data_IF_100803490500
#
_entry.id   IF_100803490500
#
_cell.length_a   1.000
_cell.length_b   1.000
_cell.length_c   1.000
_cell.angle_alpha   90.00
_cell.angle_beta   90.00
_cell.angle_gamma   90.00
#
_symmetry.space_group_name_H-M   'P 1'
#
loop_
_entity.id
_entity.type
_entity.pdbx_description
1 polymer ?
#
# COMPACT_ATOMS: atom_id res chain seq x y z
N UNK A 1 24.42 11.93 -8.93
CA UNK A 1 23.67 11.44 -7.76
C UNK A 1 23.36 9.79 -7.60
N UNK A 2 23.14 10.08 -6.52
CA UNK A 2 23.85 8.59 -5.82
C UNK A 2 22.38 7.45 -5.65
N UNK A 3 22.74 6.39 -6.38
CA UNK A 3 21.51 5.26 -6.87
C UNK A 3 21.80 4.32 -5.37
N UNK A 4 22.85 4.65 -4.48
CA UNK A 4 22.36 4.24 -3.03
C UNK A 4 21.49 4.47 -2.01
N UNK A 5 20.70 4.73 -2.17
CA UNK A 5 19.51 5.67 -1.61
C UNK A 5 18.17 5.17 -1.65
N UNK A 6 18.07 4.10 -2.77
CA UNK A 6 16.77 3.59 -3.22
C UNK A 6 16.47 2.48 -3.36
N UNK A 7 17.49 1.28 -3.07
CA UNK A 7 16.91 0.49 -2.26
C UNK A 7 17.00 0.97 -0.79
N UNK A 8 17.02 1.11 -0.78
CA UNK A 8 17.09 1.97 0.95
C UNK A 8 15.48 1.63 1.65
N UNK A 9 15.02 2.09 0.64
CA UNK A 9 13.45 2.50 1.32
C UNK A 9 12.34 1.41 1.88
N UNK A 10 12.78 0.35 0.73
CA UNK A 10 11.87 -0.77 0.98
C UNK A 10 12.93 -2.01 1.98
N UNK A 11 14.09 -1.72 1.81
CA UNK A 11 15.11 -1.96 2.83
C UNK A 11 14.50 -1.14 4.08
N UNK A 12 14.27 -0.16 4.19
CA UNK A 12 14.19 0.41 5.63
C UNK A 12 12.73 -0.18 6.37
N UNK A 13 11.72 -0.57 5.37
CA UNK A 13 10.67 -1.07 5.97
C UNK A 13 10.86 -2.48 6.18
N UNK A 14 11.46 -3.41 5.66
CA UNK A 14 12.39 -4.64 6.06
C UNK A 14 13.50 -4.80 6.90
N UNK A 15 13.94 -2.77 7.38
CA UNK A 15 14.91 -3.30 8.61
C UNK A 15 14.22 -3.04 10.21
N UNK A 16 13.29 -1.73 9.86
CA UNK A 16 12.51 -1.46 10.83
C UNK A 16 12.40 -3.33 11.71
N UNK A 17 11.60 -3.78 10.18
CA UNK A 17 11.54 -5.28 10.67
C UNK A 17 12.96 -6.23 11.19
N UNK A 18 14.20 -5.95 10.41
CA UNK A 18 15.62 -6.61 10.84
C UNK A 18 15.64 -5.96 12.83
N UNK A 19 15.89 -4.94 12.98
CA UNK A 19 16.59 -4.03 14.00
C UNK A 19 15.81 -4.26 14.97
N UNK A 20 14.22 -4.57 14.86
CA UNK A 20 13.25 -4.75 16.28
C UNK A 20 12.85 -5.99 16.70
N UNK A 21 14.04 -7.12 15.68
CA UNK A 21 14.06 -8.55 15.95
C UNK A 21 15.42 -8.81 17.29
N UNK A 22 15.86 -8.11 17.68
CA UNK A 22 16.74 -8.01 18.81
C UNK A 22 16.46 -7.30 19.92
N UNK A 23 15.60 -6.32 20.33
CA UNK A 23 15.19 -5.99 22.08
C UNK A 23 13.40 -5.90 22.15
N UNK A 24 12.62 -5.91 21.22
CA UNK A 24 11.04 -6.19 21.39
C UNK A 24 10.40 -7.15 20.55
N UNK A 25 9.95 -7.97 21.10
CA UNK A 25 8.78 -9.07 20.35
C UNK A 25 7.78 -7.96 20.19
N UNK A 26 7.17 -8.05 19.70
CA UNK A 26 5.42 -7.95 19.22
C UNK A 26 4.76 -6.85 18.60
N UNK A 27 5.41 -5.92 17.85
CA UNK A 27 4.63 -5.32 16.92
C UNK A 27 4.97 -5.93 15.05
N UNK A 28 4.46 -6.95 14.81
CA UNK A 28 4.60 -7.10 13.29
C UNK A 28 3.71 -6.05 12.90
N UNK A 29 4.46 -4.90 11.69
CA UNK A 29 3.30 -4.10 10.48
C UNK A 29 2.77 -5.15 9.69
N UNK A 30 1.57 -4.41 9.74
CA UNK A 30 0.81 -5.18 8.81
C UNK A 30 0.42 -4.31 7.71
N UNK A 31 0.61 -5.02 6.75
CA UNK A 31 -0.25 -4.18 4.94
C UNK A 31 -1.30 -4.30 4.61
N UNK A 32 -2.53 -3.99 4.49
CA UNK A 32 -3.49 -4.47 3.73
C UNK A 32 -3.25 -4.28 2.50
N UNK A 33 -3.44 -4.74 1.25
CA UNK A 33 -3.74 -4.31 -0.18
C UNK A 33 -5.18 -5.22 -0.59
N UNK A 34 -6.02 -4.36 -0.30
CA UNK A 34 -7.26 -4.57 -0.98
C UNK A 34 -7.79 -4.00 -2.43
N UNK A 35 -8.66 -4.83 -3.28
CA UNK A 35 -8.88 -4.25 -4.51
C UNK A 35 -9.27 -5.50 -5.41
N UNK A 36 -9.20 -4.96 -6.83
CA UNK A 36 -9.59 -6.06 -7.65
C UNK A 36 -8.44 -7.14 -7.90
N UNK A 37 -8.81 -8.45 -7.62
CA UNK A 37 -8.06 -9.77 -7.14
C UNK A 37 -6.74 -9.41 -7.77
N UNK A 38 -6.19 -9.84 -9.02
CA UNK A 38 -5.56 -9.53 -10.08
C UNK A 38 -4.54 -8.68 -10.10
N UNK A 39 -5.19 -6.72 -9.73
CA UNK A 39 -4.28 -5.99 -9.42
C UNK A 39 -3.82 -6.07 -7.97
N UNK A 40 -4.58 -6.18 -7.24
CA UNK A 40 -4.02 -6.32 -5.44
C UNK A 40 -3.06 -7.60 -5.51
N UNK A 41 -2.97 -8.74 -5.96
CA UNK A 41 -2.05 -9.66 -6.05
C UNK A 41 -1.13 -9.18 -6.99
N UNK A 42 -0.78 -8.43 -7.95
CA UNK A 42 0.52 -7.77 -8.77
C UNK A 42 0.86 -6.95 -7.88
N UNK A 43 -0.12 -5.84 -7.39
CA UNK A 43 1.09 -5.32 -6.50
C UNK A 43 1.78 -5.58 -5.34
N UNK A 44 0.97 -6.82 -4.40
CA UNK A 44 1.70 -7.38 -3.16
C UNK A 44 2.87 -8.28 -4.11
N UNK A 45 2.67 -8.74 -5.00
CA UNK A 45 4.02 -9.31 -5.53
C UNK A 45 4.72 -8.58 -5.68
N UNK A 46 4.93 -7.57 -6.53
CA UNK A 46 5.76 -6.48 -7.01
C UNK A 46 6.58 -5.93 -5.53
N UNK A 47 5.77 -5.38 -4.73
CA UNK A 47 6.25 -4.92 -3.08
C UNK A 47 7.05 -6.02 -2.18
N UNK A 48 6.45 -7.45 -3.28
CA UNK A 48 7.33 -8.87 -1.96
C UNK A 48 9.03 -8.90 -2.55
N UNK A 49 8.81 -7.80 -4.19
CA UNK A 49 10.11 -8.41 -5.00
C UNK A 49 11.32 -8.29 -4.39
N UNK A 50 11.90 -9.51 -4.27
CA UNK A 50 13.63 -9.01 -3.55
C UNK A 50 13.89 -10.41 -3.77
N UNK A 51 15.75 -10.07 -4.18
CA UNK A 51 16.72 -10.96 -4.72
C UNK A 51 16.57 -12.26 -3.71
N UNK A 52 16.40 -13.26 -4.86
CA UNK A 52 16.22 -14.90 -4.00
C UNK A 52 14.87 -14.99 -3.06
N UNK A 53 14.10 -14.59 -2.99
CA UNK A 53 12.59 -14.30 -2.78
C UNK A 53 11.30 -14.53 -3.50
N UNK A 54 10.51 -15.26 -3.42
CA UNK A 54 9.23 -15.15 -4.59
C UNK A 54 8.15 -15.49 -3.57
N UNK A 55 7.07 -14.92 -4.28
CA UNK A 55 5.72 -14.66 -3.44
C UNK A 55 5.58 -13.44 -2.44
N UNK A 56 4.26 -12.89 -1.98
CA UNK A 56 3.74 -12.35 -1.48
C UNK A 56 4.74 -12.36 0.13
N UNK A 57 5.24 -11.56 0.50
CA UNK A 57 5.54 -11.23 2.06
C UNK A 57 4.60 -11.69 3.20
N UNK A 58 4.90 -12.24 4.46
CA UNK A 58 3.70 -12.70 5.04
C UNK A 58 3.13 -11.36 6.04
N UNK A 59 4.23 -10.30 5.74
CA UNK A 59 3.42 -8.90 6.82
C UNK A 59 1.91 -8.47 5.33
N UNK A 60 2.09 -8.77 4.30
CA UNK A 60 1.25 -7.98 3.04
C UNK A 60 -0.06 -9.19 3.40
N UNK A 61 -1.58 -8.58 3.79
CA UNK A 61 -2.17 -9.11 3.45
C UNK A 61 -3.09 -8.95 2.32
N UNK A 62 -3.00 -9.62 1.61
CA UNK A 62 -4.36 -9.42 0.16
C UNK A 62 -6.04 -9.43 0.18
N UNK A 63 -6.65 -8.47 0.10
CA UNK A 63 -7.98 -9.01 0.30
C UNK A 63 -8.68 -8.47 -1.16
N UNK A 64 -9.98 -8.69 -1.37
CA UNK A 64 -10.61 -8.84 -2.72
C UNK A 64 -11.30 -7.55 -2.19
N UNK A 65 -12.20 -6.34 -2.74
CA UNK A 65 -13.08 -5.51 -2.75
C UNK A 65 -14.33 -6.02 -3.43
N UNK A 66 -15.58 -5.47 -2.75
CA UNK A 66 -15.72 -5.31 -0.97
C UNK A 66 -15.05 -6.38 -0.32
N UNK A 67 -14.22 -5.85 1.12
CA UNK A 67 -13.91 -5.67 2.04
C UNK A 67 -15.36 -6.31 2.68
N UNK A 68 -15.81 -7.79 3.28
CA UNK A 68 -16.31 -8.55 4.07
C UNK A 68 -16.60 -8.11 4.63
N UNK A 69 -17.48 -8.43 5.17
CA UNK A 69 -18.21 -7.70 6.51
C UNK A 69 -17.87 -8.22 7.78
N UNK A 70 -17.36 -9.33 8.13
CA UNK A 70 -16.61 -10.54 8.73
C UNK A 70 -15.24 -10.04 8.17
N UNK A 71 -14.85 -9.25 7.83
CA UNK A 71 -13.07 -8.57 7.82
C UNK A 71 -12.70 -8.33 8.64
N UNK A 72 -11.85 -9.04 9.89
CA UNK A 72 -12.28 -8.76 11.20
C UNK A 72 -11.28 -7.33 11.52
N UNK A 73 -11.08 -7.36 12.78
CA UNK A 73 -10.57 -6.02 13.28
C UNK A 73 -9.45 -5.33 12.58
N UNK A 74 -10.19 -4.36 11.90
CA UNK A 74 -9.68 -3.66 10.76
C UNK A 74 -8.20 -2.53 10.96
N UNK A 75 -8.33 -2.65 12.70
CA UNK A 75 -7.21 -1.59 13.95
C UNK A 75 -5.62 -2.53 13.57
N UNK A 76 -5.68 -3.81 13.45
CA UNK A 76 -4.47 -4.74 13.09
C UNK A 76 -3.98 -4.25 11.87
N UNK A 77 -4.45 -3.44 10.89
CA UNK A 77 -3.53 -2.81 9.38
C UNK A 77 -3.12 -1.96 10.13
N UNK A 78 -1.86 -1.75 9.82
CA UNK A 78 -0.72 -0.20 10.15
C UNK A 78 -0.86 0.52 8.92
N UNK A 79 -1.49 -0.10 7.71
CA UNK A 79 -1.47 0.86 6.29
C UNK A 79 -1.79 -0.23 5.50
N UNK A 80 -2.99 0.37 4.75
CA UNK A 80 -3.96 0.14 3.90
C UNK A 80 -3.40 0.98 2.33
N UNK A 81 -3.41 -0.10 1.62
CA UNK A 81 -3.45 0.42 -0.28
C UNK A 81 -4.58 -0.17 -0.76
N UNK A 82 -5.74 0.83 -1.32
CA UNK A 82 -6.87 0.41 -2.11
C UNK A 82 -6.28 0.59 -3.48
N UNK A 83 -6.02 -0.57 -4.16
CA UNK A 83 -5.97 -0.84 -6.00
C UNK A 83 -7.30 -0.74 -6.47
N UNK A 84 -7.31 0.24 -7.71
CA UNK A 84 -8.17 0.35 -8.68
C UNK A 84 -7.63 0.42 -9.91
N UNK A 85 -8.64 0.08 -11.02
CA UNK A 85 -8.36 0.21 -11.80
C UNK A 85 -9.35 1.65 -12.57
N UNK A 86 -9.89 1.89 -12.05
CA UNK A 86 -10.52 3.06 -12.01
C UNK A 86 -10.11 4.50 -11.34
N UNK A 87 -10.65 5.13 -11.81
CA UNK A 87 -10.12 6.62 -11.37
C UNK A 87 -11.36 7.34 -10.33
N UNK A 88 -12.78 6.56 -10.12
CA UNK A 88 -13.43 6.78 -9.24
C UNK A 88 -13.55 5.55 -8.91
N UNK A 89 -14.32 5.51 -7.01
CA UNK A 89 -14.72 4.44 -6.15
C UNK A 89 -16.34 4.40 -6.53
N UNK A 90 -15.87 3.10 -6.52
CA UNK A 90 -17.86 2.45 -6.30
C UNK A 90 -18.15 2.20 -4.94
N UNK A 91 -19.17 2.29 -4.65
CA UNK A 91 -20.03 2.24 -3.17
C UNK A 91 -19.20 1.24 -2.39
N UNK A 92 -18.82 -0.29 -2.66
CA UNK A 92 -18.19 -1.25 -2.17
C UNK A 92 -16.50 -1.01 -1.45
N UNK A 93 -16.31 -0.13 -2.40
CA UNK A 93 -14.35 0.84 -2.44
C UNK A 93 -14.52 1.72 -1.39
N UNK A 94 -15.79 2.75 -1.71
CA UNK A 94 -15.72 3.59 -0.46
C UNK A 94 -16.30 3.30 1.17
N UNK A 95 -17.07 2.05 1.27
CA UNK A 95 -17.27 1.46 2.43
C UNK A 95 -16.36 0.85 2.64
N UNK A 96 -15.22 0.16 2.11
CA UNK A 96 -14.08 -0.16 2.45
C UNK A 96 -12.94 0.65 2.51
N UNK A 97 -12.78 1.81 2.32
CA UNK A 97 -11.82 2.78 2.46
C UNK A 97 -12.89 4.07 3.62
N UNK A 98 -14.16 3.83 4.36
CA UNK A 98 -14.50 4.42 5.23
C UNK A 98 -14.79 3.81 6.66
N UNK A 99 -14.81 2.01 6.54
CA UNK A 99 -13.85 1.25 7.62
C UNK A 99 -12.47 1.36 7.92
N UNK A 100 -11.54 1.75 6.88
CA UNK A 100 -10.43 2.13 7.86
C UNK A 100 -10.28 3.02 8.16
N UNK A 101 -10.65 3.72 7.80
CA UNK A 101 -10.46 5.38 8.52
C UNK A 101 -10.96 5.54 9.50
N UNK A 102 -12.27 4.83 10.03
CA UNK A 102 -12.77 5.05 10.98
C UNK A 102 -12.25 4.06 11.78
N UNK A 103 -11.50 3.24 11.69
CA UNK A 103 -10.65 2.08 12.42
C UNK A 103 -9.01 3.10 12.52
N UNK A 104 -8.72 3.99 12.14
CA UNK A 104 -7.71 4.95 12.27
C UNK A 104 -6.74 4.15 11.17
N UNK A 105 -7.08 3.39 10.39
CA UNK A 105 -5.54 2.78 8.83
C UNK A 105 -5.85 3.85 8.37
N UNK A 106 -4.58 4.57 7.98
CA UNK A 106 -3.96 5.48 6.91
C UNK A 106 -4.61 4.17 5.35
N UNK A 107 -4.97 5.24 4.56
CA UNK A 107 -5.17 4.48 3.43
C UNK A 107 -4.68 5.30 2.15
N UNK A 108 -4.03 4.80 1.46
CA UNK A 108 -3.49 4.99 0.37
C UNK A 108 -4.62 4.27 -1.29
N UNK A 109 -4.67 5.19 -1.49
CA UNK A 109 -5.33 5.24 -2.67
C UNK A 109 -4.65 4.99 -3.76
N UNK A 110 -4.27 3.39 -4.75
CA UNK A 110 -3.56 3.17 -5.84
C UNK A 110 -4.25 3.54 -7.06
N UNK A 111 -3.84 3.89 -8.06
CA UNK A 111 -5.09 3.70 -9.29
C UNK A 111 -4.04 3.38 -10.51
N UNK A 112 -4.57 1.73 -10.98
CA UNK A 112 -3.35 1.16 -12.11
C UNK A 112 -4.39 1.92 -13.74
N UNK A 113 -4.36 2.96 -13.69
CA UNK A 113 -5.18 3.68 -15.27
C UNK A 113 -3.99 3.96 -16.13
N UNK A 114 -3.73 4.29 -17.45
CA UNK A 114 -3.34 5.36 -18.18
C UNK A 114 -3.98 6.64 -18.25
N UNK A 115 -5.28 6.69 -18.48
CA UNK A 115 -6.05 7.56 -18.70
C UNK A 115 -5.75 8.61 -17.70
N UNK A 116 -5.66 8.38 -16.00
CA UNK A 116 -5.12 8.63 -14.77
C UNK A 116 -4.25 9.39 -14.73
N UNK A 117 -3.17 9.26 -15.97
CA UNK A 117 -1.91 9.62 -15.89
C UNK A 117 -1.99 11.06 -16.10
N UNK A 118 -2.55 11.27 -17.37
CA UNK A 118 -2.77 13.17 -17.70
C UNK A 118 -3.78 13.84 -17.19
N UNK A 119 -4.64 13.61 -16.21
CA UNK A 119 -5.73 13.95 -15.76
C UNK A 119 -5.03 14.86 -15.01
N UNK A 120 -5.03 16.12 -14.29
CA UNK A 120 -4.43 16.92 -13.95
C UNK A 120 -5.40 16.79 -12.49
N UNK A 121 -4.67 16.77 -11.43
CA UNK A 121 -5.40 16.59 -10.09
C UNK A 121 -5.51 15.05 -9.85
N UNK A 122 -5.40 14.29 -10.77
CA UNK A 122 -5.66 12.95 -10.58
C UNK A 122 -4.92 12.24 -9.23
N UNK A 123 -3.68 12.58 -8.85
CA UNK A 123 -2.98 12.36 -7.45
C UNK A 123 -3.40 13.03 -6.37
N UNK A 124 -4.66 14.25 -6.56
CA UNK A 124 -4.62 14.95 -4.91
C UNK A 124 -5.05 13.42 -4.36
N UNK A 125 -5.13 13.33 -2.99
CA UNK A 125 -5.22 12.75 -1.87
C UNK A 125 -7.44 13.27 -1.92
N UNK A 126 -8.74 12.36 -1.88
CA UNK A 126 -9.66 12.49 -1.59
C UNK A 126 -9.90 12.34 -0.31
N UNK A 127 -11.66 13.14 0.17
CA UNK A 127 -11.66 12.68 1.86
C UNK A 127 -11.37 11.51 2.24
N UNK A 128 -10.67 10.99 3.34
CA UNK A 128 -10.46 9.73 3.68
C UNK A 128 -9.33 9.18 3.91
N UNK A 129 -8.60 9.77 2.83
CA UNK A 129 -7.82 8.94 2.05
C UNK A 129 -6.20 9.79 2.55
N UNK A 130 -5.05 9.34 2.85
CA UNK A 130 -3.77 9.94 3.21
C UNK A 130 -2.85 10.28 2.11
N UNK A 131 -3.27 9.31 1.08
CA UNK A 131 -2.18 9.76 -0.16
C UNK A 131 -3.47 8.96 -1.34
N UNK A 132 -3.07 9.67 -2.45
CA UNK A 132 -3.20 9.02 -3.68
C UNK A 132 -1.83 8.90 -4.89
N UNK A 133 -1.94 7.40 -5.59
CA UNK A 133 -1.13 7.39 -5.98
C UNK A 133 -1.73 6.75 -8.00
N UNK A 134 -0.85 7.58 -8.83
CA UNK A 134 -1.13 7.08 -10.25
C UNK A 134 -0.03 6.20 -10.84
N UNK A 135 -0.39 4.81 -10.70
CA UNK A 135 0.41 4.01 -11.43
C UNK A 135 0.13 3.34 -13.12
N UNK A 136 1.00 3.19 -13.52
CA UNK A 136 0.87 2.78 -15.15
C UNK A 136 0.54 1.50 -15.27
N UNK A 137 -0.37 0.78 -16.29
CA UNK A 137 -0.32 -0.35 -16.60
C UNK A 137 0.77 -1.16 -16.50
N UNK A 138 1.10 -2.33 -15.66
CA UNK A 138 2.35 -2.80 -16.46
C UNK A 138 3.61 -2.27 -15.33
N UNK A 139 2.83 -1.52 -14.09
CA UNK A 139 4.22 -1.13 -13.15
C UNK A 139 5.43 -2.15 -13.32
N UNK A 140 6.76 -1.45 -12.77
CA UNK A 140 7.48 -2.24 -12.67
C UNK A 140 8.21 -1.51 -11.31
N UNK A 141 9.43 -2.16 -10.44
CA UNK A 141 9.42 -2.38 -8.98
C UNK A 141 10.18 -0.77 -8.76
N UNK A 142 10.73 -0.21 -10.46
CA UNK A 142 11.24 1.43 -10.60
C UNK A 142 10.51 2.55 -10.75
N UNK A 143 9.14 2.16 -11.05
CA UNK A 143 7.72 2.48 -10.65
C UNK A 143 6.95 2.73 -9.60
N UNK A 144 6.80 1.70 -8.36
CA UNK A 144 6.79 1.67 -7.33
C UNK A 144 7.69 2.43 -6.45
N UNK A 145 9.06 2.68 -6.53
CA UNK A 145 9.78 3.22 -5.64
C UNK A 145 9.74 4.59 -6.12
N UNK A 146 9.50 5.22 -7.52
CA UNK A 146 9.72 6.67 -7.35
C UNK A 146 8.32 7.24 -7.28
N UNK A 147 7.18 6.15 -7.37
CA UNK A 147 5.33 6.79 -7.07
C UNK A 147 5.07 6.25 -6.04
N UNK A 148 5.23 5.16 -5.31
CA UNK A 148 4.18 4.46 -3.98
C UNK A 148 5.34 4.75 -2.72
N UNK A 149 6.31 4.62 -2.56
CA UNK A 149 7.29 4.62 -1.68
C UNK A 149 7.35 5.69 -1.03
N UNK A 150 7.26 7.13 -1.46
CA UNK A 150 7.22 8.23 -1.09
C UNK A 150 5.60 8.45 -0.40
N UNK A 151 4.70 7.88 -0.94
CA UNK A 151 3.49 8.12 -0.49
C UNK A 151 3.33 7.19 1.11
N UNK A 152 3.91 6.15 0.90
CA UNK A 152 4.16 4.54 2.20
C UNK A 152 4.93 5.55 3.33
N UNK A 153 6.18 6.41 2.71
CA UNK A 153 6.90 7.16 4.12
C UNK A 153 6.20 7.91 4.69
N UNK A 154 5.70 8.65 4.01
CA UNK A 154 4.67 9.92 4.66
C UNK A 154 3.46 9.65 5.74
N UNK A 155 2.72 8.07 5.06
CA UNK A 155 1.45 7.86 5.55
C UNK A 155 2.05 7.16 6.71
N UNK A 156 3.30 6.18 6.88
CA UNK A 156 3.41 5.03 7.63
C UNK A 156 3.12 6.25 9.52
N UNK A 157 2.50 5.15 10.36
CA UNK A 157 2.48 5.82 11.85
C UNK A 157 3.53 6.73 12.02
N UNK A 158 3.74 7.34 13.03
CA UNK A 158 4.93 8.18 13.54
C UNK A 158 5.98 7.40 14.16
N UNK A 159 5.32 6.47 14.86
CA UNK A 159 6.21 5.18 16.20
C UNK A 159 6.11 4.31 15.50
N UNK A 160 6.11 4.04 13.93
CA UNK A 160 6.75 3.46 13.31
C UNK A 160 7.67 3.11 12.23
N UNK A 161 8.49 4.62 12.04
CA UNK A 161 9.11 5.68 11.48
C UNK A 161 10.57 5.35 11.96
#
# INVERSE_FOLDING_TARGET
MSLGAVGNIFNTIRQLDLNAIKKDAERRVTLLVAGEPELAQTLAVELSTAPGKEGVHPWIIVQPLPLAVDTGDMSQYHLALIVLGELDMNEGQHSALRRLHDAKVPVIVVIVNEAAQTQVGADLPRPREAARVLLPPGFDEVTLQSRLAPALLQSVPSDLK
#
